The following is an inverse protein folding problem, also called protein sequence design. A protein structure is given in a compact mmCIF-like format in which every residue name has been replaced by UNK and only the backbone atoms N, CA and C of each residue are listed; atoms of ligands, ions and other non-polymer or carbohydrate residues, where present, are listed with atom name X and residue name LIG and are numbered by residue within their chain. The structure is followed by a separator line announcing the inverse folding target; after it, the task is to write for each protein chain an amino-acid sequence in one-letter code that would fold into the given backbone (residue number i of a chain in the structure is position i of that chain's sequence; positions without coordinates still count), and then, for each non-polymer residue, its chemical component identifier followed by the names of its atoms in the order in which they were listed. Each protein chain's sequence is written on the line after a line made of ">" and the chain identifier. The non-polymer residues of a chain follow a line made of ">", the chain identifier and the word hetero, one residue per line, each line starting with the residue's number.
data_IF_844543286041
#
_entry.id   IF_844543286041
#
_cell.length_a   1.000
_cell.length_b   1.000
_cell.length_c   1.000
_cell.angle_alpha   90.00
_cell.angle_beta   90.00
_cell.angle_gamma   90.00
#
_symmetry.space_group_name_H-M   'P 1'
#
loop_
_entity.id
_entity.type
_entity.pdbx_description
1 polymer ?
#
# COMPACT_ATOMS: atom_id res chain seq x y z
N UNK A 1 -12.49 4.38 14.09
CA UNK A 1 -11.16 3.60 13.43
C UNK A 1 -10.01 4.87 13.46
N UNK A 2 -8.75 4.19 13.76
CA UNK A 2 -8.02 5.27 13.72
C UNK A 2 -7.12 4.17 12.59
N UNK A 3 -5.88 4.95 11.44
CA UNK A 3 -5.19 3.85 10.87
C UNK A 3 -3.89 4.75 10.58
N UNK A 4 -2.77 4.40 10.85
CA UNK A 4 -1.76 4.86 10.87
C UNK A 4 -1.33 4.37 9.38
N UNK A 5 -0.64 5.63 8.39
CA UNK A 5 -0.66 5.40 7.13
C UNK A 5 0.84 5.69 6.83
N UNK A 6 1.59 5.14 6.21
CA UNK A 6 3.27 5.50 5.98
C UNK A 6 3.52 5.30 4.86
N UNK A 7 4.62 6.06 4.25
CA UNK A 7 5.57 5.73 2.99
C UNK A 7 6.86 7.05 3.04
N UNK A 8 7.47 6.42 2.21
CA UNK A 8 8.63 6.78 1.45
C UNK A 8 9.88 7.37 2.42
N UNK A 9 9.56 8.21 4.03
CA UNK A 9 10.37 8.56 4.63
C UNK A 9 9.78 8.04 5.86
N UNK A 10 10.99 7.50 6.75
CA UNK A 10 10.87 7.38 7.94
C UNK A 10 10.46 8.31 9.07
N UNK A 11 9.20 8.63 9.31
CA UNK A 11 9.10 9.93 9.97
C UNK A 11 9.24 9.61 11.24
N UNK A 12 10.06 11.10 12.53
CA UNK A 12 10.78 10.72 13.91
C UNK A 12 9.93 10.39 14.68
N UNK A 13 8.33 10.69 14.31
CA UNK A 13 7.45 10.64 15.52
C UNK A 13 6.95 9.52 15.80
N UNK A 14 7.16 8.71 14.40
CA UNK A 14 7.13 7.02 14.65
C UNK A 14 8.09 5.98 14.79
N UNK A 15 8.95 6.87 14.53
CA UNK A 15 10.59 6.14 14.98
C UNK A 15 11.00 6.44 16.17
N UNK A 16 10.66 6.43 17.19
CA UNK A 16 11.07 6.66 17.91
C UNK A 16 10.51 5.85 19.46
N UNK A 17 11.21 6.08 20.47
CA UNK A 17 10.52 5.59 22.08
C UNK A 17 9.77 5.51 22.09
N UNK A 18 9.05 6.41 22.24
CA UNK A 18 7.23 7.26 22.47
C UNK A 18 6.26 6.94 21.07
N UNK A 19 6.67 6.15 20.09
CA UNK A 19 5.62 5.32 19.44
C UNK A 19 4.12 4.85 20.10
N UNK A 20 4.21 3.86 21.12
CA UNK A 20 3.65 3.10 21.72
C UNK A 20 2.62 4.34 22.55
N UNK A 21 3.10 5.35 22.75
CA UNK A 21 2.14 6.59 23.41
C UNK A 21 1.70 6.98 22.94
N UNK A 22 1.97 7.28 21.42
CA UNK A 22 1.64 8.12 20.25
C UNK A 22 0.62 7.30 19.63
N UNK A 23 0.90 6.51 18.82
CA UNK A 23 0.33 5.44 18.28
C UNK A 23 -0.97 4.42 18.53
N UNK A 24 -0.40 3.79 20.10
CA UNK A 24 -0.90 2.85 20.50
C UNK A 24 -2.40 2.68 20.35
N UNK A 25 -2.95 3.74 19.91
CA UNK A 25 -4.84 3.90 19.65
C UNK A 25 -5.00 3.59 18.51
N UNK A 26 -3.94 3.21 17.91
CA UNK A 26 -4.22 3.25 16.11
C UNK A 26 -4.86 1.21 16.36
N UNK A 27 -6.10 1.33 15.34
CA UNK A 27 -6.53 -0.21 14.67
C UNK A 27 -6.09 -1.04 14.03
N UNK A 28 -5.62 -0.63 13.00
CA UNK A 28 -4.19 -0.85 12.00
C UNK A 28 -3.14 0.16 10.99
N UNK A 29 -1.91 -0.95 11.16
CA UNK A 29 -1.14 -0.11 9.64
C UNK A 29 -1.15 -0.30 8.54
N UNK A 30 -0.96 0.43 7.49
CA UNK A 30 -1.17 0.52 6.13
C UNK A 30 0.69 1.06 5.68
N UNK A 31 1.19 0.65 5.14
CA UNK A 31 2.42 1.41 4.31
C UNK A 31 2.34 1.24 3.25
N UNK A 32 2.47 2.67 2.02
CA UNK A 32 2.24 2.20 0.67
C UNK A 32 3.96 2.58 0.25
N UNK A 33 4.43 1.88 0.85
CA UNK A 33 6.14 1.47 0.20
C UNK A 33 7.31 2.43 0.50
N UNK A 34 8.60 2.42 -0.51
CA UNK A 34 9.93 2.88 -0.17
C UNK A 34 10.17 3.01 1.82
N UNK A 35 9.80 2.20 2.10
CA UNK A 35 10.25 2.06 3.84
C UNK A 35 11.30 0.70 3.61
N UNK A 36 12.31 0.76 4.67
CA UNK A 36 13.23 -0.29 4.70
C UNK A 36 12.39 -1.14 6.03
N UNK A 37 12.67 -2.39 5.36
CA UNK A 37 12.10 -3.70 6.41
C UNK A 37 12.54 -3.82 7.98
N UNK A 38 13.44 -3.09 8.16
CA UNK A 38 14.00 -3.22 9.61
C UNK A 38 12.67 -1.95 10.56
N UNK A 39 12.14 -0.99 9.75
CA UNK A 39 10.90 0.24 10.06
C UNK A 39 9.54 -0.37 10.36
N UNK A 40 9.58 -1.24 9.35
CA UNK A 40 8.38 -2.21 9.61
C UNK A 40 8.35 -2.69 10.98
N UNK A 41 9.55 -4.16 10.72
CA UNK A 41 9.79 -5.05 12.33
C UNK A 41 9.62 -3.74 13.58
N UNK A 42 10.23 -2.97 13.67
CA UNK A 42 9.99 -1.90 14.38
C UNK A 42 8.75 -1.25 14.87
N UNK A 43 7.75 -1.40 14.30
CA UNK A 43 6.51 -0.47 14.07
C UNK A 43 5.37 -1.72 14.31
N UNK A 44 6.05 -3.13 13.83
CA UNK A 44 4.90 -3.95 14.28
C UNK A 44 5.46 -4.52 16.08
N UNK A 45 6.88 -4.61 16.00
CA UNK A 45 7.23 -5.21 17.20
C UNK A 45 6.42 -4.03 18.66
N UNK A 46 6.37 -2.59 18.42
CA UNK A 46 6.04 -1.64 19.27
C UNK A 46 4.82 -1.41 19.17
N UNK A 47 4.27 -1.62 18.31
CA UNK A 47 2.32 -0.95 18.51
C UNK A 47 1.50 -2.39 18.38
N UNK A 48 2.30 -3.66 17.94
CA UNK A 48 1.40 -5.01 18.11
C UNK A 48 0.06 -5.00 17.54
N UNK A 49 -0.32 -4.25 16.29
CA UNK A 49 -1.03 -4.33 15.35
C UNK A 49 -1.14 -4.80 13.70
N UNK A 50 -2.30 -5.23 13.53
CA UNK A 50 -2.56 -5.68 12.49
C UNK A 50 -1.75 -4.87 11.34
N UNK A 51 -0.54 -5.55 10.52
CA UNK A 51 0.24 -4.61 9.25
C UNK A 51 0.29 -4.92 7.89
N UNK A 52 -0.15 -4.25 6.87
CA UNK A 52 -0.15 -4.73 5.81
C UNK A 52 0.67 -2.99 4.59
N UNK A 53 1.04 -4.10 3.80
CA UNK A 53 2.10 -3.16 3.09
C UNK A 53 2.49 -3.93 1.37
N UNK A 54 2.53 -2.78 0.68
CA UNK A 54 2.91 -2.96 -0.17
C UNK A 54 4.27 -2.51 -0.85
N UNK A 55 5.32 -2.90 -1.84
CA UNK A 55 6.28 -2.26 -2.61
C UNK A 55 5.98 -0.95 -3.36
N UNK A 56 7.19 -0.25 -2.93
CA UNK A 56 7.29 1.22 -4.03
C UNK A 56 8.42 0.43 -5.31
N UNK A 57 8.91 1.59 -5.83
CA UNK A 57 9.80 1.24 -6.99
C UNK A 57 11.65 1.12 -6.23
N UNK A 58 11.81 1.62 -5.25
CA UNK A 58 13.27 1.52 -4.48
C UNK A 58 13.57 0.10 -3.55
N UNK A 59 12.31 -0.65 -3.39
CA UNK A 59 12.85 -1.95 -2.66
C UNK A 59 12.99 -3.01 -3.52
N UNK A 60 13.96 -2.89 -4.41
CA UNK A 60 14.56 -4.11 -4.81
C UNK A 60 15.02 -5.37 -4.66
N UNK A 61 15.73 -5.39 -3.81
CA UNK A 61 16.82 -6.22 -2.27
C UNK A 61 15.65 -7.14 -2.09
N UNK A 62 14.75 -6.23 -1.26
CA UNK A 62 13.98 -6.93 -0.55
C UNK A 62 12.54 -7.49 -1.01
N UNK A 63 12.28 -7.12 -2.46
CA UNK A 63 11.39 -7.61 -3.70
C UNK A 63 11.82 -9.06 -3.87
N UNK A 64 13.24 -9.31 -4.19
CA UNK A 64 13.83 -10.01 -4.85
C UNK A 64 13.57 -11.61 -3.59
N UNK A 65 13.73 -10.98 -2.78
CA UNK A 65 13.38 -12.41 -1.18
C UNK A 65 11.99 -12.66 -1.59
N UNK A 66 10.95 -11.66 -1.60
CA UNK A 66 9.59 -12.43 -1.99
C UNK A 66 9.16 -13.05 -3.43
N UNK A 67 10.17 -12.43 -4.23
CA UNK A 67 9.77 -12.71 -5.80
C UNK A 67 10.01 -14.14 -5.39
N UNK A 68 11.26 -14.81 -5.44
CA UNK A 68 12.07 -16.17 -5.42
C UNK A 68 10.81 -16.75 -4.67
N UNK A 69 9.95 -16.57 -3.62
CA UNK A 69 9.26 -17.42 -2.75
C UNK A 69 7.46 -17.62 -3.92
N UNK A 70 7.09 -16.79 -4.58
CA UNK A 70 5.78 -16.95 -4.93
C UNK A 70 6.11 -17.69 -6.43
N UNK A 71 6.87 -18.00 -7.91
CA UNK A 71 6.63 -18.06 -8.65
C UNK A 71 7.44 -19.33 -9.15
N UNK A 72 8.53 -19.64 -8.22
CA UNK A 72 9.18 -20.92 -8.51
C UNK A 72 8.25 -22.00 -7.33
N UNK A 73 8.09 -23.41 -8.35
CA UNK A 73 7.58 -25.03 -8.41
C UNK A 73 9.16 -25.79 -7.29
N UNK A 74 9.78 -24.30 -6.64
CA UNK A 74 11.25 -24.28 -5.89
C UNK A 74 10.28 -25.15 -4.43
N UNK A 75 11.08 -26.36 -4.23
CA UNK A 75 10.77 -26.88 -2.92
C UNK A 75 9.87 -26.48 -1.61
N UNK A 76 9.15 -27.43 -0.52
CA UNK A 76 8.74 -26.59 0.06
C UNK A 76 9.37 -25.89 1.50
N UNK A 77 10.89 -25.78 1.31
CA UNK A 77 11.19 -24.96 1.65
C UNK A 77 11.84 -23.76 1.32
N UNK A 78 11.53 -23.69 0.67
CA UNK A 78 11.46 -21.95 -0.01
C UNK A 78 10.19 -21.15 0.29
N UNK A 79 9.16 -22.21 -0.37
CA UNK A 79 8.05 -21.36 0.48
C UNK A 79 7.71 -21.24 1.99
N UNK A 80 8.54 -22.10 2.98
CA UNK A 80 8.80 -21.72 4.39
C UNK A 80 9.73 -20.37 4.45
N UNK A 81 10.39 -20.40 3.57
CA UNK A 81 11.20 -19.31 3.63
C UNK A 81 10.36 -17.56 3.56
N UNK A 82 9.98 -17.66 2.11
CA UNK A 82 8.62 -16.39 2.13
C UNK A 82 7.65 -16.41 2.85
N UNK A 83 7.12 -17.26 4.09
CA UNK A 83 6.09 -16.98 4.88
C UNK A 83 7.13 -16.55 5.88
N UNK A 84 8.30 -17.08 6.76
CA UNK A 84 9.07 -17.07 7.27
C UNK A 84 9.72 -15.36 7.24
N UNK A 85 10.03 -14.49 5.92
CA UNK A 85 10.16 -13.36 5.91
C UNK A 85 8.88 -12.25 6.34
N UNK A 86 7.64 -13.21 5.71
CA UNK A 86 6.56 -12.13 6.58
C UNK A 86 6.50 -12.15 7.76
N UNK A 87 6.66 -13.33 7.85
CA UNK A 87 6.19 -13.94 9.41
C UNK A 87 7.33 -12.78 10.10
N UNK A 88 8.27 -13.04 9.98
CA UNK A 88 9.63 -12.01 10.55
C UNK A 88 9.67 -10.93 10.69
N UNK A 89 8.62 -9.65 9.32
CA UNK A 89 8.42 -9.00 9.48
C UNK A 89 6.80 -8.49 10.57
N UNK A 90 6.23 -9.53 11.05
CA UNK A 90 4.97 -9.66 11.61
C UNK A 90 3.69 -8.76 10.99
N UNK A 91 4.17 -8.25 9.21
CA UNK A 91 2.84 -8.09 8.50
C UNK A 91 3.04 -8.55 7.24
N UNK A 92 2.01 -8.55 7.00
CA UNK A 92 1.00 -8.80 5.64
C UNK A 92 0.83 -7.98 4.03
N UNK A 93 1.86 -9.15 3.20
CA UNK A 93 2.06 -8.01 2.04
C UNK A 93 0.41 -8.34 1.12
N UNK A 94 0.39 -6.84 0.43
CA UNK A 94 -0.94 -6.54 0.08
C UNK A 94 -0.62 -6.81 -1.55
N UNK A 95 0.14 -6.83 -1.89
CA UNK A 95 0.78 -6.60 -3.29
C UNK A 95 0.02 -7.70 -4.36
N UNK A 96 -0.68 -6.78 -5.26
CA UNK A 96 -1.68 -7.56 -6.18
C UNK A 96 -2.72 -8.59 -5.62
N UNK A 97 -3.46 -8.40 -3.92
CA UNK A 97 -4.06 -8.93 -3.49
C UNK A 97 -5.43 -8.12 -3.27
N UNK A 98 -6.09 -8.89 -3.04
CA UNK A 98 -7.25 -8.50 -2.36
C UNK A 98 -8.40 -9.29 -1.18
N UNK A 99 -8.12 -8.54 0.61
CA UNK A 99 -8.25 -9.31 1.17
C UNK A 99 -9.41 -8.55 2.62
N UNK A 100 -9.41 -9.31 3.22
CA UNK A 100 -10.45 -8.57 4.88
C UNK A 100 -9.71 -8.86 5.41
N UNK A 101 -9.39 -7.79 6.44
CA UNK A 101 -8.68 -7.63 7.74
C UNK A 101 -9.87 -8.24 9.26
N UNK A 102 -8.83 -9.44 9.59
CA UNK A 102 -9.90 -10.21 10.45
C UNK A 102 -10.58 -9.23 12.05
N UNK A 103 -9.34 -8.27 12.02
CA UNK A 103 -9.66 -7.58 13.14
C UNK A 103 -10.69 -6.65 12.83
N UNK A 104 -10.06 -5.86 12.09
CA UNK A 104 -11.55 -4.51 11.97
C UNK A 104 -12.44 -4.45 11.02
N UNK A 105 -12.29 -5.74 10.08
CA UNK A 105 -13.51 -6.42 8.98
C UNK A 105 -13.40 -5.52 7.60
N UNK A 106 -12.28 -4.33 7.43
CA UNK A 106 -12.28 -3.63 6.14
C UNK A 106 -11.42 -4.33 5.37
N UNK A 107 -11.97 -4.29 4.38
CA UNK A 107 -11.93 -4.84 2.66
C UNK A 107 -10.26 -4.13 2.29
N UNK A 108 -9.17 -4.60 1.86
CA UNK A 108 -8.00 -4.00 2.09
C UNK A 108 -7.56 -4.69 0.29
N UNK A 109 -6.59 -3.96 -0.46
CA UNK A 109 -6.39 -4.28 -1.38
C UNK A 109 -5.19 -3.03 -2.31
N UNK A 110 -3.99 -3.92 -2.59
CA UNK A 110 -2.73 -3.36 -2.70
C UNK A 110 -2.18 -3.14 -4.07
N UNK A 111 -1.65 -2.46 -4.59
CA UNK A 111 -1.10 -2.09 -6.13
C UNK A 111 0.30 -1.52 -5.94
N UNK A 112 1.33 -2.06 -5.72
CA UNK A 112 2.56 -1.64 -5.77
C UNK A 112 3.37 -0.92 -6.89
N UNK A 113 4.35 -0.41 -6.85
CA UNK A 113 5.63 0.02 -7.77
C UNK A 113 5.19 1.27 -8.41
N UNK A 114 6.10 1.78 -9.46
CA UNK A 114 5.82 3.61 -10.12
C UNK A 114 5.05 2.86 -12.03
N UNK A 115 4.83 4.60 -12.12
CA UNK A 115 5.28 4.23 -13.66
C UNK A 115 6.34 4.08 -14.17
N UNK A 116 6.72 3.24 -15.57
CA UNK A 116 7.60 3.15 -15.74
C UNK A 116 8.92 4.07 -16.40
N UNK A 117 9.07 4.50 -15.74
CA UNK A 117 10.35 5.43 -16.59
C UNK A 117 11.70 5.16 -16.58
N UNK A 118 12.45 4.13 -16.41
CA UNK A 118 13.73 3.81 -16.92
C UNK A 118 13.55 2.05 -16.77
N UNK A 119 14.37 1.47 -16.68
CA UNK A 119 14.96 -0.08 -16.96
C UNK A 119 14.30 -0.55 -15.15
N UNK A 120 14.57 0.47 -13.93
CA UNK A 120 14.50 -0.19 -12.67
C UNK A 120 13.02 -1.25 -12.14
N UNK A 121 13.36 -2.48 -11.67
CA UNK A 121 12.12 -3.30 -10.98
C UNK A 121 11.31 -2.29 -10.27
N UNK A 122 10.26 -3.23 -10.35
CA UNK A 122 8.58 -2.46 -10.07
C UNK A 122 8.34 -1.51 -10.78
N UNK A 123 8.25 -1.23 -11.81
CA UNK A 123 7.97 -0.31 -13.06
C UNK A 123 7.39 -0.90 -13.70
N UNK A 124 5.85 -0.48 -14.00
CA UNK A 124 4.65 -0.97 -14.82
C UNK A 124 4.54 0.12 -15.96
N UNK A 125 3.64 -0.36 -17.09
CA UNK A 125 3.06 0.54 -17.72
C UNK A 125 1.58 0.52 -17.60
N UNK A 126 1.20 1.47 -18.13
CA UNK A 126 -0.52 1.88 -18.15
C UNK A 126 -0.99 0.26 -18.17
N UNK A 127 -0.67 -0.62 -19.39
CA UNK A 127 -1.19 -1.75 -19.64
C UNK A 127 -1.22 -2.92 -18.53
N UNK A 128 -0.14 -3.41 -18.49
CA UNK A 128 0.60 -3.70 -17.38
C UNK A 128 0.18 -3.51 -15.58
N UNK A 129 -0.25 -2.30 -15.67
CA UNK A 129 -1.37 -2.24 -14.13
C UNK A 129 -2.62 -2.43 -14.37
N UNK A 130 -3.31 -2.40 -15.95
CA UNK A 130 -4.44 -2.73 -15.85
C UNK A 130 -4.83 -4.38 -16.04
N UNK A 131 -3.91 -5.25 -16.10
CA UNK A 131 -3.66 -6.42 -15.96
C UNK A 131 -3.52 -6.93 -15.10
N UNK A 132 -3.10 -6.19 -13.96
CA UNK A 132 -2.92 -6.40 -12.35
C UNK A 132 -3.89 -6.00 -11.64
N UNK A 133 -4.41 -5.01 -11.97
CA UNK A 133 -6.45 -4.83 -11.49
C UNK A 133 -7.14 -5.75 -11.96
N UNK A 134 -7.14 -6.62 -13.60
CA UNK A 134 -8.20 -7.19 -13.97
C UNK A 134 -7.78 -8.97 -12.99
N UNK A 135 -6.93 -8.93 -12.62
CA UNK A 135 -6.54 -10.02 -11.84
C UNK A 135 -7.29 -9.95 -10.57
N UNK A 136 -7.38 -8.98 -10.11
CA UNK A 136 -8.11 -8.70 -8.79
C UNK A 136 -9.79 -8.58 -8.69
N UNK A 137 -10.22 -8.39 -9.99
CA UNK A 137 -11.74 -8.11 -10.39
C UNK A 137 -12.73 -9.71 -9.74
N UNK A 138 -11.86 -10.84 -9.89
CA UNK A 138 -12.80 -11.90 -8.98
C UNK A 138 -13.18 -11.80 -7.34
N UNK A 139 -11.88 -11.25 -7.00
CA UNK A 139 -12.21 -11.31 -5.39
C UNK A 139 -13.06 -10.01 -5.21
N UNK A 140 -12.71 -8.99 -5.95
CA UNK A 140 -13.55 -7.38 -5.80
C UNK A 140 -14.88 -8.25 -6.17
N UNK A 141 -15.21 -8.89 -6.89
CA UNK A 141 -17.12 -9.16 -6.93
C UNK A 141 -17.51 -9.84 -5.94
N UNK A 142 -16.43 -10.58 -5.64
CA UNK A 142 -16.74 -11.64 -4.07
C UNK A 142 -17.27 -11.17 -3.10
N UNK A 143 -16.19 -9.56 -3.01
CA UNK A 143 -16.64 -9.04 -1.83
C UNK A 143 -17.99 -8.23 -2.08
N UNK A 144 -18.14 -7.90 -3.09
CA UNK A 144 -19.42 -6.90 -3.55
C UNK A 144 -20.48 -8.14 -2.61
N UNK A 145 -20.24 -9.16 -3.62
CA UNK A 145 -21.76 -10.40 -3.24
C UNK A 145 -21.79 -10.49 -1.65
N UNK A 146 -20.47 -10.45 -1.18
CA UNK A 146 -20.76 -10.96 -0.04
C UNK A 146 -21.21 -10.19 1.34
N UNK A 147 -20.20 -8.70 0.85
CA UNK A 147 -20.15 -7.67 2.09
C UNK A 147 -20.77 -6.35 1.39
N UNK A 148 -21.60 -6.29 0.74
CA UNK A 148 -22.35 -5.11 -0.13
C UNK A 148 -21.48 -4.20 -0.99
N UNK A 149 -19.83 -4.29 -0.96
CA UNK A 149 -18.89 -3.31 -1.02
C UNK A 149 -17.94 -4.04 -1.72
N UNK A 150 -17.14 -3.52 -2.83
CA UNK A 150 -15.92 -4.19 -3.49
C UNK A 150 -14.46 -3.94 -2.54
N UNK A 151 -14.36 -2.94 -2.26
CA UNK A 151 -13.43 -2.53 -0.85
C UNK A 151 -13.47 -1.34 -0.02
N UNK A 152 -12.71 -1.30 0.71
CA UNK A 152 -12.80 0.15 1.39
C UNK A 152 -11.30 1.25 1.31
N UNK A 153 -10.53 0.43 1.14
CA UNK A 153 -8.97 0.90 1.11
C UNK A 153 -8.09 0.38 -0.15
N UNK A 154 -7.84 1.22 -1.00
CA UNK A 154 -7.09 0.83 -2.07
C UNK A 154 -5.86 1.46 -1.81
N UNK A 155 -4.52 0.52 -1.07
CA UNK A 155 -3.30 1.16 -1.14
C UNK A 155 -2.58 1.14 -2.45
N UNK A 156 -1.78 2.22 -2.81
CA UNK A 156 -0.78 2.48 -3.92
C UNK A 156 0.35 2.64 -3.72
N UNK A 157 1.27 2.28 -4.14
CA UNK A 157 2.90 3.30 -4.16
C UNK A 157 2.75 4.59 -5.10
N UNK A 158 2.54 4.39 -6.52
CA UNK A 158 2.64 5.53 -7.02
C UNK A 158 0.65 6.48 -6.63
N UNK A 159 0.47 7.88 -7.22
CA UNK A 159 -0.80 8.06 -7.16
C UNK A 159 -1.44 7.96 -8.46
N UNK A 160 -2.76 8.23 -8.64
CA UNK A 160 -3.07 8.50 -10.05
C UNK A 160 -3.25 9.88 -10.68
N UNK A 161 -3.08 8.99 -11.80
CA UNK A 161 -2.65 10.50 -12.93
C UNK A 161 -3.87 11.71 -12.47
N UNK A 162 -2.88 12.85 -12.81
CA UNK A 162 -3.57 14.12 -12.36
C UNK A 162 -4.00 14.31 -11.06
N UNK A 163 -3.78 13.46 -10.41
CA UNK A 163 -4.43 13.65 -9.06
C UNK A 163 -3.08 13.18 -7.99
N UNK A 164 -2.67 14.51 -7.75
CA UNK A 164 -0.96 14.35 -6.28
C UNK A 164 -0.29 13.44 -7.13
N UNK A 165 0.25 13.61 -8.29
CA UNK A 165 0.96 12.84 -9.06
C UNK A 165 1.95 14.35 -9.83
N UNK A 166 2.82 14.04 -10.28
CA UNK A 166 4.23 15.05 -10.85
C UNK A 166 4.38 15.13 -12.32
N UNK A 167 4.51 16.71 -12.35
CA UNK A 167 4.48 16.43 -13.84
C UNK A 167 6.15 15.81 -14.81
N UNK A 168 6.98 15.48 -14.02
CA UNK A 168 8.12 14.70 -14.32
C UNK A 168 8.07 13.24 -14.21
N UNK A 169 8.40 12.46 -15.40
CA UNK A 169 8.12 10.79 -15.55
C UNK A 169 8.01 9.93 -14.76
N UNK A 170 8.90 10.30 -13.60
CA UNK A 170 9.04 9.72 -12.62
C UNK A 170 7.92 9.38 -11.55
N UNK A 171 6.93 10.49 -11.27
CA UNK A 171 6.20 10.82 -10.32
C UNK A 171 4.63 11.16 -11.30
N UNK A 172 5.10 10.71 -12.56
CA UNK A 172 3.41 10.18 -13.47
C UNK A 172 2.40 9.42 -12.62
N UNK A 173 1.47 9.70 -12.32
CA UNK A 173 0.44 8.74 -11.92
C UNK A 173 0.13 7.70 -12.98
N UNK A 174 -0.64 6.72 -12.33
CA UNK A 174 -1.87 5.52 -13.07
C UNK A 174 -2.87 6.23 -13.54
N UNK A 175 -3.52 6.21 -14.77
CA UNK A 175 -4.77 6.26 -15.49
C UNK A 175 -5.88 5.14 -14.91
N UNK A 176 -5.00 4.03 -15.15
CA UNK A 176 -5.70 2.73 -14.50
C UNK A 176 -6.25 2.97 -13.00
N UNK A 177 -5.68 3.83 -12.21
CA UNK A 177 -6.62 3.90 -11.01
C UNK A 177 -7.01 4.84 -10.90
N UNK A 178 -7.47 5.84 -11.57
CA UNK A 178 -8.86 6.31 -12.16
C UNK A 178 -10.36 5.62 -12.61
N UNK A 179 -9.72 4.59 -13.44
CA UNK A 179 -10.54 3.63 -13.83
C UNK A 179 -10.97 2.77 -12.29
N UNK A 180 -10.12 2.36 -12.01
CA UNK A 180 -10.18 1.82 -10.62
C UNK A 180 -11.00 2.22 -9.80
N UNK A 181 -11.24 3.47 -9.31
CA UNK A 181 -11.72 4.08 -8.48
C UNK A 181 -13.38 4.60 -8.78
N UNK A 182 -12.97 4.62 -10.17
CA UNK A 182 -14.88 4.97 -10.93
C UNK A 182 -15.74 3.37 -10.41
N UNK A 183 -15.03 2.26 -10.89
CA UNK A 183 -15.59 0.90 -10.97
C UNK A 183 -15.73 1.11 -9.92
N UNK A 184 -14.50 0.38 -8.91
CA UNK A 184 -14.60 -0.16 -7.77
C UNK A 184 -15.39 0.95 -6.05
N UNK A 185 -15.21 1.95 -6.39
CA UNK A 185 -15.38 3.34 -5.42
C UNK A 185 -15.35 3.09 -4.17
N UNK A 186 -13.81 2.93 -4.00
CA UNK A 186 -12.95 2.88 -2.81
C UNK A 186 -13.66 3.56 -1.81
N UNK A 187 -13.68 3.99 -0.37
CA UNK A 187 -13.89 5.35 0.55
C UNK A 187 -12.06 5.96 0.38
N UNK A 188 -11.07 5.26 0.34
CA UNK A 188 -9.57 6.21 0.17
C UNK A 188 -8.89 5.22 -0.93
N UNK A 189 -8.55 6.24 -1.00
CA UNK A 189 -7.12 5.59 -2.09
C UNK A 189 -5.49 6.43 -1.65
N UNK A 190 -4.85 5.47 -0.57
CA UNK A 190 -3.68 6.14 -0.06
C UNK A 190 -2.76 5.84 -0.83
N UNK A 191 -1.62 6.33 -1.27
CA UNK A 191 -0.16 6.53 -1.99
C UNK A 191 0.93 7.12 -1.50
N UNK A 192 2.16 6.81 -1.95
CA UNK A 192 3.26 7.40 -1.50
C UNK A 192 3.75 8.38 -2.88
N UNK A 193 5.17 8.12 -2.77
CA UNK A 193 6.26 8.13 -3.81
C UNK A 193 6.26 9.85 -4.53
N UNK A 194 5.26 10.49 -4.01
CA UNK A 194 5.32 12.14 -4.46
C UNK A 194 5.57 12.54 -3.57
N UNK A 195 6.66 13.11 -2.88
CA UNK A 195 7.63 13.55 -1.93
C UNK A 195 6.84 14.90 -1.37
N UNK A 196 5.92 15.22 -0.36
CA UNK A 196 5.11 15.91 -0.20
C UNK A 196 6.02 17.29 0.57
N UNK A 197 6.83 18.13 -0.01
CA UNK A 197 8.04 19.47 0.45
C UNK A 197 7.27 20.41 0.46
N UNK A 198 6.60 20.42 -0.35
CA UNK A 198 5.38 22.21 0.17
C UNK A 198 4.12 21.55 0.85
N UNK A 199 4.36 21.71 1.62
CA UNK A 199 3.33 21.68 2.97
C UNK A 199 2.04 22.26 2.38
N UNK A 200 1.89 23.26 1.63
CA UNK A 200 0.81 23.91 0.50
C UNK A 200 0.11 23.21 -0.28
N UNK A 201 0.64 21.91 -0.69
CA UNK A 201 -0.03 21.28 -1.65
C UNK A 201 -0.90 20.10 -0.53
N UNK A 202 -2.23 20.43 -1.13
CA UNK A 202 -3.38 19.19 -0.73
C UNK A 202 -2.70 17.77 -0.58
N UNK A 203 -2.58 17.41 1.49
CA UNK A 203 -2.25 16.10 1.34
C UNK A 203 -3.32 15.07 0.70
N UNK A 204 -5.13 15.98 0.61
CA UNK A 204 -6.12 15.05 0.36
C UNK A 204 -6.84 15.63 -0.48
N UNK A 205 -7.15 14.86 -1.97
CA UNK A 205 -8.21 15.19 -2.54
C UNK A 205 -8.83 14.43 -3.06
N UNK A 206 -10.30 14.97 -3.23
CA UNK A 206 -11.50 13.86 -3.39
C UNK A 206 -11.46 13.67 -4.87
N UNK A 207 -12.09 12.66 -5.28
CA UNK A 207 -12.13 11.82 -6.56
C UNK A 207 -13.45 11.11 -6.28
N UNK A 208 -14.52 11.96 -7.21
CA UNK A 208 -15.72 11.24 -6.67
C UNK A 208 -16.06 10.73 -5.28
N UNK A 209 -16.06 9.26 -5.15
CA UNK A 209 -16.55 9.43 -4.01
C UNK A 209 -15.38 8.41 -3.08
N UNK A 210 -14.03 8.40 -3.88
CA UNK A 210 -12.78 8.42 -3.18
C UNK A 210 -12.05 9.76 -2.24
N UNK A 211 -11.58 9.41 -1.13
CA UNK A 211 -10.26 10.37 -1.25
C UNK A 211 -9.37 10.01 -1.14
N UNK A 212 -8.69 10.52 -2.10
CA UNK A 212 -7.18 10.25 -2.22
C UNK A 212 -6.05 10.99 -1.47
N UNK A 213 -5.37 10.16 -0.76
CA UNK A 213 -4.30 10.52 0.41
C UNK A 213 -3.18 10.16 0.19
N UNK A 214 -1.97 11.07 0.07
CA UNK A 214 -0.62 11.18 -0.31
C UNK A 214 -0.19 10.98 1.55
N UNK A 215 0.26 10.13 1.51
CA UNK A 215 0.56 9.47 3.57
C UNK A 215 2.09 9.34 3.58
N UNK A 216 2.78 10.17 2.53
CA UNK A 216 4.52 10.71 2.47
C UNK A 216 4.61 10.85 4.04
N UNK A 217 6.08 10.17 4.66
CA UNK A 217 6.06 10.71 5.82
C UNK A 217 5.16 9.31 6.84
N UNK A 218 4.10 10.22 7.80
CA UNK A 218 3.25 9.34 8.03
C UNK A 218 1.92 10.17 8.26
N UNK A 219 0.90 9.57 8.43
CA UNK A 219 -0.82 10.01 8.31
C UNK A 219 -1.67 9.15 9.03
N UNK A 220 -2.13 9.86 9.87
CA UNK A 220 -3.29 9.07 10.69
C UNK A 220 -4.89 9.45 10.30
N UNK A 221 -5.30 8.08 9.40
CA UNK A 221 -6.37 8.33 9.12
C UNK A 221 -7.72 8.06 9.75
N UNK A 222 -8.52 8.44 10.20
CA UNK A 222 -9.55 9.25 10.76
C UNK A 222 -10.62 8.02 10.19
N UNK A 223 -11.38 6.75 10.41
CA UNK A 223 -12.84 6.93 9.43
C UNK A 223 -13.71 5.97 10.53
N UNK A 224 -15.00 7.17 10.31
CA UNK A 224 -16.00 6.78 10.69
C UNK A 224 -16.65 5.42 10.89
#
# INVERSE_FOLDING_TARGET
>A
MKILCIADAKDPLVYSVNVAERYGSVDLVLSAGDLPLRYYEFIVSSLNKPFYFIFGNHHTEDMAKFKKCSWSEASLEFKNEAHRLSWGIGGECLEGKVMRDGTTGLLLAGLGGSMRYNHGDHQFTEFEMYGRILKMIPKLLYNKIRYGRFLDILVTHAPPRGIGDGEDRCHTGFKAFLWFMRKFKPGYLLHGHVHLIDLNVPRIIRYHETDVINVYGSYVLEKD
#
